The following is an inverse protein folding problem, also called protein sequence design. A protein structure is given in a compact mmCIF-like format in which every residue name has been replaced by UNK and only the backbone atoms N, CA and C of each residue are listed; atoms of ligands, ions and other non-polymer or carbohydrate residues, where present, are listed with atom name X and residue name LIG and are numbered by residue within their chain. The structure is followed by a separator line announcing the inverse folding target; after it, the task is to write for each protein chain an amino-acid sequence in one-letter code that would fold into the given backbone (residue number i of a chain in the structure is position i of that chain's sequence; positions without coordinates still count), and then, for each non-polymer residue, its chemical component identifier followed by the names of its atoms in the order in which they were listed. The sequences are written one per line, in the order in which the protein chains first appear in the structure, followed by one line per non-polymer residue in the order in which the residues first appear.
data_IF_975420788527
#
_entry.id   IF_975420788527
#
_cell.length_a   1.000
_cell.length_b   1.000
_cell.length_c   1.000
_cell.angle_alpha   90.00
_cell.angle_beta   90.00
_cell.angle_gamma   90.00
#
_symmetry.space_group_name_H-M   'P 1'
#
loop_
_entity.id
_entity.type
_entity.pdbx_description
1 polymer ?
#
# COMPACT_ATOMS: atom_id res chain seq x y z
N UNK A 1 11.54 14.43 6.92
CA UNK A 1 12.47 14.87 5.61
C UNK A 1 13.26 13.59 4.82
N UNK A 2 13.64 12.52 5.47
CA UNK A 2 14.27 11.64 4.42
C UNK A 2 13.56 11.16 3.37
N UNK A 3 12.36 10.92 3.32
CA UNK A 3 11.58 9.76 2.24
C UNK A 3 11.65 10.88 1.26
N UNK A 4 12.02 12.05 1.00
CA UNK A 4 11.72 12.77 -0.34
C UNK A 4 13.12 12.90 -0.97
N UNK A 5 14.39 12.46 -0.11
CA UNK A 5 15.80 12.34 -1.52
C UNK A 5 15.44 10.82 -2.19
N UNK A 6 16.56 10.93 -3.10
CA UNK A 6 16.43 9.41 -3.89
C UNK A 6 17.21 8.70 -3.01
N UNK A 7 18.61 9.25 -2.81
CA UNK A 7 20.03 8.94 -2.08
C UNK A 7 19.90 8.30 -0.76
N UNK A 8 18.34 7.76 -0.05
CA UNK A 8 18.13 7.96 1.30
C UNK A 8 16.72 7.14 1.36
N UNK A 9 16.06 6.29 0.37
CA UNK A 9 15.26 5.48 0.73
C UNK A 9 15.63 4.21 0.75
N UNK A 10 14.94 3.69 1.61
CA UNK A 10 15.30 2.31 2.19
C UNK A 10 13.68 1.79 2.96
N UNK A 11 13.33 0.59 2.33
CA UNK A 11 12.56 -0.18 2.98
C UNK A 11 12.75 -0.57 4.54
N UNK A 12 12.88 -0.20 5.53
CA UNK A 12 13.29 -0.50 6.70
C UNK A 12 12.23 -1.66 7.41
N UNK A 13 11.04 -1.58 7.36
CA UNK A 13 10.12 -2.44 7.53
C UNK A 13 9.76 -3.60 7.02
N UNK A 14 9.32 -4.60 8.15
CA UNK A 14 8.72 -5.85 7.46
C UNK A 14 7.25 -5.47 7.14
N UNK A 15 6.66 -5.98 6.08
CA UNK A 15 5.28 -6.38 5.86
C UNK A 15 4.48 -7.16 7.14
N UNK A 16 3.45 -6.78 7.28
CA UNK A 16 2.38 -7.55 8.06
C UNK A 16 2.54 -8.86 8.09
N UNK A 17 2.56 -9.41 9.28
CA UNK A 17 2.84 -11.09 9.42
C UNK A 17 1.90 -11.60 8.94
N UNK A 18 0.95 -11.06 8.54
CA UNK A 18 -0.39 -12.38 7.35
C UNK A 18 -0.18 -11.83 6.30
N UNK A 19 1.13 -11.29 5.60
CA UNK A 19 1.74 -10.78 4.08
C UNK A 19 3.04 -11.12 3.87
N UNK A 20 3.13 -11.85 3.01
CA UNK A 20 4.55 -12.51 2.85
C UNK A 20 4.99 -11.95 1.06
N UNK A 21 5.68 -12.20 0.80
CA UNK A 21 6.94 -11.11 -0.18
C UNK A 21 5.97 -11.47 -2.09
N UNK A 22 5.22 -12.59 -1.88
CA UNK A 22 4.17 -13.31 -2.95
C UNK A 22 3.24 -12.62 -3.17
N UNK A 23 2.34 -12.72 -2.15
CA UNK A 23 1.34 -11.49 -1.46
C UNK A 23 1.34 -10.00 -1.63
N UNK A 24 2.81 -9.93 -0.89
CA UNK A 24 2.77 -8.14 -0.99
C UNK A 24 2.84 -7.69 -2.52
N UNK A 25 3.93 -8.44 -3.68
CA UNK A 25 4.44 -8.46 -4.99
C UNK A 25 2.87 -7.96 -5.73
N UNK A 26 2.06 -9.30 -5.53
CA UNK A 26 0.20 -9.00 -6.06
C UNK A 26 -0.39 -8.19 -5.79
N UNK A 27 -0.25 -7.89 -4.62
CA UNK A 27 -1.14 -6.53 -4.09
C UNK A 27 -0.52 -5.15 -4.44
N UNK A 28 0.91 -5.25 -4.88
CA UNK A 28 1.52 -3.96 -5.33
C UNK A 28 1.17 -3.71 -6.78
N UNK A 29 1.47 -4.65 -7.28
CA UNK A 29 0.99 -5.08 -8.91
C UNK A 29 -0.65 -4.35 -9.37
N UNK A 30 -1.60 -4.62 -8.28
CA UNK A 30 -2.76 -4.35 -8.77
C UNK A 30 -3.10 -2.67 -8.07
N UNK A 31 -2.17 -2.51 -7.20
CA UNK A 31 -2.39 -0.86 -6.56
C UNK A 31 -1.55 -0.55 -7.76
N UNK A 32 -0.44 -0.48 -8.20
CA UNK A 32 -0.32 0.19 -9.62
C UNK A 32 -0.93 -0.09 -10.88
N UNK A 33 -1.80 -1.13 -11.00
CA UNK A 33 -2.53 -1.32 -12.64
C UNK A 33 -3.83 -0.47 -11.60
N UNK A 34 -4.15 -0.29 -11.12
CA UNK A 34 -5.42 1.17 -10.60
C UNK A 34 -5.04 2.64 -10.69
N UNK A 35 -3.49 2.47 -9.83
CA UNK A 35 -2.84 4.17 -9.19
C UNK A 35 -3.57 5.21 -10.48
N UNK A 36 -3.99 6.26 -10.27
CA UNK A 36 -4.49 7.59 -10.54
C UNK A 36 -3.97 8.23 -10.09
N UNK A 37 -3.23 9.37 -10.37
CA UNK A 37 -2.61 10.74 -9.63
C UNK A 37 -3.23 11.43 -9.39
N UNK A 38 -4.72 11.46 -10.56
CA UNK A 38 -5.57 12.86 -9.92
C UNK A 38 -6.95 12.32 -9.14
N UNK A 39 -6.63 11.14 -8.86
CA UNK A 39 -7.85 10.73 -7.57
C UNK A 39 -7.43 11.54 -6.61
N UNK A 40 -8.81 12.27 -5.76
CA UNK A 40 -8.65 12.36 -4.37
C UNK A 40 -8.76 11.55 -3.33
N UNK A 41 -8.00 11.62 -1.88
CA UNK A 41 -8.17 11.09 -1.29
C UNK A 41 -8.96 9.88 -0.78
N UNK A 42 -10.43 10.09 -1.31
CA UNK A 42 -11.42 9.05 -1.23
C UNK A 42 -11.40 8.03 -2.01
N UNK A 43 -11.25 8.12 -3.28
CA UNK A 43 -11.37 8.11 -4.67
C UNK A 43 -9.93 6.85 -4.25
N UNK A 44 -8.93 7.17 -4.07
CA UNK A 44 -7.93 6.69 -4.09
C UNK A 44 -7.99 5.48 -2.51
N UNK A 45 -8.49 5.83 -1.39
CA UNK A 45 -8.60 4.82 -0.68
C UNK A 45 -9.41 3.65 -1.00
N UNK A 46 -10.30 4.37 -1.77
CA UNK A 46 -11.93 2.89 -2.41
C UNK A 46 -11.08 2.04 -3.18
N UNK A 47 -9.46 2.69 -4.19
CA UNK A 47 -9.16 1.24 -4.80
C UNK A 47 -8.48 0.92 -3.65
N UNK A 48 -7.74 1.10 -2.95
CA UNK A 48 -7.45 0.41 -2.22
C UNK A 48 -8.38 -0.82 -1.19
N UNK A 49 -9.24 -0.06 -1.01
CA UNK A 49 -10.34 -1.37 -0.31
C UNK A 49 -10.79 -2.33 -1.26
N UNK A 50 -11.28 -2.04 -2.70
CA UNK A 50 -11.71 -2.85 -3.49
C UNK A 50 -10.30 -3.99 -3.99
N UNK A 51 -9.09 -3.22 -3.71
CA UNK A 51 -8.27 -4.18 -4.19
C UNK A 51 -7.93 -5.23 -2.65
N UNK A 52 -8.15 -5.19 -1.69
CA UNK A 52 -8.23 -5.85 -0.01
C UNK A 52 -9.46 -6.51 -0.97
N UNK A 53 -10.42 -6.23 -0.97
CA UNK A 53 -11.75 -7.58 -0.84
C UNK A 53 -11.65 -8.47 -2.58
N UNK A 54 -10.73 -8.13 -3.47
CA UNK A 54 -10.73 -9.10 -4.67
C UNK A 54 -9.52 -10.19 -4.22
N UNK A 55 -8.56 -9.63 -3.14
CA UNK A 55 -7.30 -10.68 -2.45
C UNK A 55 -7.52 -11.33 -1.15
N UNK A 56 -8.94 -11.25 -0.59
CA UNK A 56 -9.35 -11.87 0.50
C UNK A 56 -9.04 -11.34 1.48
N UNK A 57 -9.39 -9.96 1.85
CA UNK A 57 -8.93 -8.99 2.97
C UNK A 57 -10.58 -8.00 3.00
N UNK A 58 -10.88 -7.99 4.23
CA UNK A 58 -12.17 -7.22 4.97
C UNK A 58 -11.69 -6.29 4.34
N UNK A 59 -12.78 -5.60 3.76
CA UNK A 59 -13.34 -3.89 3.54
C UNK A 59 -12.97 -2.91 4.51
N UNK A 60 -12.97 -3.30 5.86
CA UNK A 60 -13.36 -2.64 7.16
C UNK A 60 -13.02 -3.58 8.06
N UNK A 61 -11.55 -3.26 8.95
CA UNK A 61 -11.08 -3.95 10.01
C UNK A 61 -12.21 -4.24 11.63
N UNK A 62 -13.67 -4.12 11.42
CA UNK A 62 -14.36 -4.49 11.89
C UNK A 62 -14.96 -5.58 11.79
N UNK A 63 -15.28 -5.29 10.14
CA UNK A 63 -15.28 -6.72 9.52
C UNK A 63 -14.24 -8.13 9.98
N UNK A 64 -13.28 -7.72 9.31
CA UNK A 64 -12.61 -8.85 9.91
C UNK A 64 -12.13 -9.30 11.71
N UNK A 65 -12.46 -8.26 12.48
CA UNK A 65 -12.70 -8.71 14.15
C UNK A 65 -13.69 -9.35 14.44
N UNK A 66 -14.53 -9.10 13.65
CA UNK A 66 -15.88 -9.96 13.76
C UNK A 66 -16.39 -11.15 13.46
N UNK A 67 -14.96 -11.88 11.97
CA UNK A 67 -14.89 -12.90 11.24
C UNK A 67 -14.16 -13.21 11.02
N UNK A 68 -12.47 -13.36 12.06
CA UNK A 68 -11.20 -13.64 11.42
C UNK A 68 -11.18 -14.82 10.23
N UNK A 69 -11.62 -15.87 10.78
CA UNK A 69 -11.66 -17.05 9.74
C UNK A 69 -11.46 -16.54 8.48
N UNK A 70 -12.69 -15.74 8.12
CA UNK A 70 -13.51 -15.25 6.90
C UNK A 70 -12.02 -15.03 5.70
N UNK A 71 -11.45 -14.16 6.41
CA UNK A 71 -10.42 -13.37 6.28
C UNK A 71 -8.74 -13.16 6.39
N UNK A 72 -8.15 -13.04 5.21
CA UNK A 72 -6.79 -13.25 5.49
C UNK A 72 -6.21 -11.99 6.01
N UNK A 73 -6.55 -11.07 6.55
CA UNK A 73 -6.67 -9.88 7.33
C UNK A 73 -7.49 -8.68 6.93
N UNK A 74 -6.81 -7.48 6.72
CA UNK A 74 -8.29 -6.23 6.87
C UNK A 74 -7.19 -5.05 5.71
N UNK A 75 -8.09 -4.55 5.20
CA UNK A 75 -7.38 -3.40 4.84
C UNK A 75 -6.43 -2.73 4.91
N UNK A 76 -6.32 -2.36 6.31
CA UNK A 76 -5.29 -1.62 7.13
C UNK A 76 -3.92 -2.47 6.38
N UNK A 77 -3.88 -3.64 6.59
CA UNK A 77 -2.67 -4.50 6.13
C UNK A 77 -2.41 -4.15 4.58
N UNK A 78 -3.43 -4.25 3.47
CA UNK A 78 -2.95 -4.06 2.62
C UNK A 78 -2.34 -2.52 2.32
N UNK A 79 -2.81 -1.22 3.02
CA UNK A 79 -2.85 0.18 3.17
C UNK A 79 -0.95 0.21 3.69
N UNK A 80 -0.83 -0.67 4.23
CA UNK A 80 0.49 -1.08 4.97
C UNK A 80 1.66 -1.08 4.29
N UNK A 81 1.13 -2.59 3.05
CA UNK A 81 1.99 -2.81 1.75
C UNK A 81 2.51 -1.62 1.07
N UNK A 82 1.15 -0.84 0.39
CA UNK A 82 1.16 -0.15 -0.28
C UNK A 82 2.45 1.41 0.59
N UNK A 83 1.72 1.49 1.67
CA UNK A 83 2.51 2.53 2.46
C UNK A 83 3.99 2.24 1.94
N UNK A 84 4.70 1.04 2.64
CA UNK A 84 6.07 0.31 2.81
C UNK A 84 6.49 0.06 1.26
N UNK A 85 5.95 0.20 -0.07
CA UNK A 85 6.41 0.46 -1.01
C UNK A 85 6.75 2.11 -1.47
N UNK A 86 5.62 3.22 -0.71
CA UNK A 86 5.75 4.27 -1.30
C UNK A 86 6.77 5.05 -0.22
N UNK A 87 6.72 4.50 0.89
CA UNK A 87 7.28 5.44 2.22
C UNK A 87 8.56 4.85 2.92
N UNK A 88 8.87 3.61 2.61
CA UNK A 88 9.64 2.90 3.31
C UNK A 88 9.26 2.01 4.32
N UNK A 89 8.94 2.70 5.20
CA UNK A 89 8.41 2.63 6.89
C UNK A 89 7.14 2.38 6.76
N UNK A 90 6.37 1.59 8.23
CA UNK A 90 5.44 1.53 8.43
C UNK A 90 4.46 1.99 9.02
N UNK A 91 5.21 3.59 9.66
CA UNK A 91 4.56 4.82 9.81
C UNK A 91 5.12 6.12 9.06
N UNK A 92 3.98 7.20 8.80
CA UNK A 92 4.75 8.37 7.86
C UNK A 92 3.37 9.08 8.20
N UNK A 93 3.49 10.15 7.76
CA UNK A 93 2.55 11.10 7.38
C UNK A 93 1.01 10.23 6.50
N UNK A 94 0.51 11.15 5.71
CA UNK A 94 -0.55 10.28 5.32
C UNK A 94 -0.21 10.35 3.81
N UNK A 95 -0.37 8.87 3.33
CA UNK A 95 0.47 7.96 2.17
C UNK A 95 -0.33 8.76 0.94
N UNK A 96 -1.58 9.40 0.83
CA UNK A 96 -1.77 10.22 -0.52
C UNK A 96 -1.98 11.36 -0.46
N UNK A 97 -1.02 12.24 0.63
CA UNK A 97 -0.41 14.15 0.19
C UNK A 97 0.65 13.51 -0.10
N UNK A 98 1.12 12.45 0.43
CA UNK A 98 3.13 12.39 -0.18
C UNK A 98 3.06 11.96 -1.28
N UNK A 99 2.10 10.80 -1.73
CA UNK A 99 2.33 10.66 -3.39
C UNK A 99 1.72 12.09 -4.15
N UNK A 100 0.93 12.89 -3.72
CA UNK A 100 0.79 14.08 -4.34
C UNK A 100 2.13 14.93 -4.47
N UNK A 101 2.49 15.41 -3.68
CA UNK A 101 4.20 16.32 -3.19
C UNK A 101 4.84 15.45 -4.38
N UNK A 102 5.09 14.18 -4.07
CA UNK A 102 6.24 13.34 -4.69
C UNK A 102 5.93 13.04 -6.12
N UNK A 103 4.89 12.94 -6.93
CA UNK A 103 4.26 13.19 -8.27
C UNK A 103 4.27 11.42 -8.68
N UNK A 104 3.82 11.43 -9.39
CA UNK A 104 3.48 10.23 -10.37
C UNK A 104 4.00 9.50 -10.36
N UNK A 105 5.62 9.50 -11.49
CA UNK A 105 6.47 8.78 -11.75
C UNK A 105 7.60 8.47 -10.43
N UNK A 106 7.47 9.38 -9.74
CA UNK A 106 7.97 9.13 -8.57
C UNK A 106 7.56 7.47 -7.61
N UNK A 107 6.53 7.74 -7.54
CA UNK A 107 5.33 6.83 -6.90
C UNK A 107 5.45 5.59 -7.81
N UNK A 108 5.41 5.51 -8.83
CA UNK A 108 5.24 4.38 -9.73
C UNK A 108 6.52 3.76 -9.80
N UNK A 109 7.53 4.41 -9.80
CA UNK A 109 8.79 3.85 -9.60
C UNK A 109 9.22 3.08 -8.67
N UNK A 110 8.90 3.72 -7.34
CA UNK A 110 9.08 3.16 -6.17
C UNK A 110 8.00 1.43 -5.89
N UNK A 111 7.05 1.59 -6.25
CA UNK A 111 6.59 0.65 -6.43
C UNK A 111 6.97 -0.19 -6.82
N UNK A 112 7.23 -0.42 -8.30
CA UNK A 112 7.87 -0.94 -8.96
C UNK A 112 9.38 -1.52 -8.15
N UNK A 113 10.31 -0.87 -7.60
CA UNK A 113 11.56 -1.27 -6.87
C UNK A 113 10.85 -2.61 -5.80
N UNK A 114 10.02 -1.97 -5.18
CA UNK A 114 9.30 -3.23 -4.06
C UNK A 114 9.05 -3.89 -4.48
N UNK A 115 8.49 -4.03 -5.79
CA UNK A 115 8.19 -5.72 -6.29
C UNK A 115 9.90 -6.19 -7.06
N UNK A 116 10.83 -5.87 -6.96
CA UNK A 116 12.09 -6.11 -7.08
C UNK A 116 12.59 -6.18 -9.00
N UNK A 117 11.89 -4.83 -9.53
CA UNK A 117 11.61 -4.38 -10.65
C UNK A 117 12.49 -3.63 -11.26
#
# INVERSE_FOLDING_TARGET
ISYFFYEYFEISDSYPENINNEEAEKLLNLYLDSYDHNDDQVQWFEKIRMIAQESGYAAKPKDYKKNPDMYKGHVGDVSSVVRLAVVGRSTSPDVWELQQIMGEEKVKNRIKKAMGN
#
